data_IF_491295472350
#
_entry.id   IF_491295472350
#
_cell.length_a   1.000
_cell.length_b   1.000
_cell.length_c   1.000
_cell.angle_alpha   90.00
_cell.angle_beta   90.00
_cell.angle_gamma   90.00
#
_symmetry.space_group_name_H-M   'P 1'
#
loop_
_entity.id
_entity.type
_entity.pdbx_description
1 polymer ?
#
# COMPACT_ATOMS: atom_id res chain seq x y z
N UNK A 1 -9.66 -3.45 -6.21
CA UNK A 1 -10.54 -4.86 -6.85
C UNK A 1 -12.02 -4.78 -6.27
N UNK A 2 -12.50 -5.50 -7.42
CA UNK A 2 -14.05 -5.74 -6.32
C UNK A 2 -13.87 -6.91 -5.38
N UNK A 3 -14.29 -7.13 -4.57
CA UNK A 3 -14.22 -8.04 -3.08
C UNK A 3 -14.90 -9.84 -3.95
N UNK A 4 -15.59 -9.65 -4.91
CA UNK A 4 -16.25 -10.55 -5.30
C UNK A 4 -14.59 -11.25 -5.69
N UNK A 5 -13.53 -10.68 -6.26
CA UNK A 5 -12.38 -11.16 -7.06
C UNK A 5 -11.61 -12.01 -5.84
N UNK A 6 -11.85 -11.11 -4.88
CA UNK A 6 -10.70 -11.96 -3.77
C UNK A 6 -11.32 -12.85 -3.31
N UNK A 7 -13.01 -13.02 -2.86
CA UNK A 7 -13.12 -14.15 -2.66
C UNK A 7 -13.47 -15.35 -3.73
N UNK A 8 -13.77 -14.89 -4.83
CA UNK A 8 -13.26 -16.17 -6.06
C UNK A 8 -11.96 -17.07 -5.73
N UNK A 9 -11.49 -16.00 -5.53
CA UNK A 9 -9.08 -16.21 -5.53
C UNK A 9 -8.99 -17.23 -4.66
N UNK A 10 -9.72 -16.48 -3.62
CA UNK A 10 -10.03 -17.37 -1.85
C UNK A 10 -10.19 -19.05 -1.95
N UNK A 11 -11.72 -19.34 -2.63
CA UNK A 11 -12.28 -20.15 -3.58
C UNK A 11 -11.23 -21.11 -4.42
N UNK A 12 -10.47 -20.62 -5.22
CA UNK A 12 -9.99 -21.49 -6.38
C UNK A 12 -8.76 -21.54 -5.46
N UNK A 13 -8.28 -20.91 -4.37
CA UNK A 13 -6.79 -21.27 -3.70
C UNK A 13 -7.41 -22.50 -2.77
N UNK A 14 -8.12 -22.48 -1.73
CA UNK A 14 -8.99 -23.34 -1.07
C UNK A 14 -8.76 -25.09 -2.02
N UNK A 15 -9.10 -24.81 -3.09
CA UNK A 15 -10.15 -26.30 -4.02
C UNK A 15 -8.43 -26.73 -4.84
N UNK A 16 -7.53 -25.89 -4.94
CA UNK A 16 -6.17 -26.41 -5.28
C UNK A 16 -5.54 -27.15 -4.09
N UNK A 17 -5.62 -27.41 -2.99
CA UNK A 17 -5.11 -28.16 -1.90
C UNK A 17 -6.22 -28.16 -0.50
N UNK A 18 -6.94 -28.76 -0.77
CA UNK A 18 -7.87 -29.42 0.31
C UNK A 18 -7.87 -29.59 1.51
N UNK A 19 -6.00 -30.34 2.06
CA UNK A 19 -5.72 -30.52 2.95
C UNK A 19 -4.76 -29.12 3.40
N UNK A 20 -4.64 -28.24 3.10
CA UNK A 20 -4.19 -27.09 3.64
C UNK A 20 -4.86 -26.35 4.20
N UNK A 21 -4.67 -26.36 5.98
CA UNK A 21 -5.04 -24.74 6.19
C UNK A 21 -4.91 -23.57 6.17
N UNK A 22 -5.74 -23.05 5.78
CA UNK A 22 -5.32 -21.19 4.99
C UNK A 22 -6.24 -20.41 6.47
N UNK A 23 -5.01 -19.38 6.74
CA UNK A 23 -4.94 -18.49 7.55
C UNK A 23 -6.15 -17.66 7.35
N UNK A 24 -7.00 -17.13 8.70
CA UNK A 24 -7.71 -16.38 8.19
C UNK A 24 -7.78 -14.77 7.39
N UNK A 25 -8.77 -14.27 7.13
CA UNK A 25 -8.45 -13.22 6.05
C UNK A 25 -9.49 -12.28 6.29
N UNK A 26 -9.35 -10.82 6.27
CA UNK A 26 -10.52 -9.73 6.98
C UNK A 26 -10.52 -8.80 5.43
N UNK A 27 -11.47 -8.26 5.38
CA UNK A 27 -12.00 -6.94 4.03
C UNK A 27 -12.20 -6.15 4.93
N UNK A 28 -11.14 -4.79 4.80
CA UNK A 28 -11.77 -3.77 5.18
C UNK A 28 -12.29 -2.58 4.07
N UNK A 29 -12.81 -2.12 4.10
CA UNK A 29 -12.86 -0.90 3.50
C UNK A 29 -12.42 0.92 3.84
N UNK A 30 -12.16 0.99 2.91
CA UNK A 30 -11.67 2.77 3.15
C UNK A 30 -11.80 3.47 2.26
N UNK A 31 -12.29 4.92 1.94
CA UNK A 31 -12.53 5.78 1.51
C UNK A 31 -11.38 6.08 0.60
N UNK A 32 -11.70 5.86 -1.01
CA UNK A 32 -10.49 7.10 -1.83
C UNK A 32 -9.91 7.98 -1.17
N UNK A 33 -8.32 8.30 -1.14
CA UNK A 33 -7.89 9.37 -0.99
C UNK A 33 -7.74 10.68 -1.92
N UNK A 34 -8.22 10.63 -3.36
CA UNK A 34 -8.60 11.01 -4.52
C UNK A 34 -9.33 10.52 -5.68
N UNK A 35 -10.24 11.10 -6.10
CA UNK A 35 -11.28 10.90 -7.40
C UNK A 35 -10.29 11.31 -8.65
N UNK A 36 -10.76 10.48 -10.06
CA UNK A 36 -10.02 10.56 -10.86
C UNK A 36 -10.66 12.17 -11.63
N UNK A 37 -9.72 12.86 -11.91
CA UNK A 37 -10.30 14.58 -13.00
C UNK A 37 -10.57 15.43 -10.82
N UNK A 38 -10.43 15.19 -9.96
CA UNK A 38 -10.28 16.03 -8.89
C UNK A 38 -9.30 17.28 -8.92
N UNK A 39 -9.53 18.06 -8.47
CA UNK A 39 -9.01 19.61 -7.96
C UNK A 39 -7.91 19.14 -7.01
N UNK A 40 -6.81 19.59 -6.93
CA UNK A 40 -5.20 19.87 -6.21
C UNK A 40 -6.15 20.00 -5.05
N UNK A 41 -6.75 20.91 -4.68
CA UNK A 41 -7.07 21.74 -2.93
C UNK A 41 -7.91 20.36 -2.41
N UNK A 42 -9.16 20.47 -3.39
CA UNK A 42 -10.11 18.88 -2.89
C UNK A 42 -9.37 17.89 -2.59
N UNK A 43 -8.18 17.40 -3.55
CA UNK A 43 -7.61 16.00 -3.53
C UNK A 43 -7.17 16.10 -1.94
N UNK A 44 -6.70 17.12 -1.56
CA UNK A 44 -5.98 17.49 0.24
C UNK A 44 -7.39 16.86 1.23
N UNK A 45 -7.93 17.52 1.07
CA UNK A 45 -9.24 17.67 1.81
C UNK A 45 -9.54 16.35 1.83
N UNK A 46 -9.65 15.27 0.86
CA UNK A 46 -10.33 13.89 0.79
C UNK A 46 -9.14 13.13 1.39
N UNK A 47 -7.86 13.07 0.73
CA UNK A 47 -6.52 12.25 1.09
C UNK A 47 -6.74 12.82 3.03
N UNK A 48 -6.71 13.69 3.65
CA UNK A 48 -7.23 13.67 4.84
C UNK A 48 -8.38 12.91 5.61
N UNK A 49 -9.64 13.36 4.98
CA UNK A 49 -10.30 12.18 5.57
C UNK A 49 -10.04 10.83 5.56
N UNK A 50 -9.53 10.41 3.99
CA UNK A 50 -9.22 9.27 4.09
C UNK A 50 -8.44 8.48 5.40
N UNK A 51 -7.40 9.69 5.64
CA UNK A 51 -6.02 8.91 6.48
C UNK A 51 -6.74 9.17 7.84
N UNK A 52 -7.77 10.11 8.67
CA UNK A 52 -8.88 10.23 9.31
C UNK A 52 -9.48 8.77 9.81
N UNK A 53 -10.22 8.07 9.15
CA UNK A 53 -10.50 7.01 8.59
C UNK A 53 -9.54 5.94 8.47
N UNK A 54 -8.54 5.98 8.26
CA UNK A 54 -7.97 4.66 8.14
C UNK A 54 -6.77 4.48 9.40
N UNK A 55 -6.48 5.61 10.01
CA UNK A 55 -5.54 5.39 11.30
C UNK A 55 -6.68 4.43 12.60
N UNK A 56 -7.92 5.21 12.84
CA UNK A 56 -8.35 4.13 13.39
C UNK A 56 -8.38 2.17 13.09
N UNK A 57 -8.64 1.67 12.17
CA UNK A 57 -8.08 0.92 11.33
C UNK A 57 -6.70 0.48 11.61
N UNK A 58 -5.75 1.33 11.17
CA UNK A 58 -4.40 0.42 11.54
C UNK A 58 -4.27 0.25 13.24
N UNK A 59 -5.21 0.91 13.69
CA UNK A 59 -4.84 0.94 15.23
C UNK A 59 -5.58 0.01 15.61
N UNK A 60 -6.60 -0.61 15.10
CA UNK A 60 -7.21 -1.98 15.81
C UNK A 60 -6.64 -3.34 15.21
N UNK A 61 -6.09 -2.86 13.86
CA UNK A 61 -5.54 -4.05 13.25
C UNK A 61 -3.98 -4.64 13.63
N UNK A 62 -3.38 -3.21 14.21
CA UNK A 62 -1.62 -3.54 14.67
C UNK A 62 -0.84 -3.94 13.59
N UNK A 63 -0.85 -3.98 12.53
CA UNK A 63 0.01 -5.29 11.45
C UNK A 63 0.94 -5.05 12.18
N UNK A 64 1.94 -5.91 11.70
CA UNK A 64 3.69 -5.94 11.74
C UNK A 64 3.99 -5.38 10.47
N UNK A 65 3.20 -5.85 8.83
CA UNK A 65 3.85 -5.21 7.71
C UNK A 65 2.30 -4.64 7.57
N UNK A 66 2.50 -3.50 6.29
CA UNK A 66 1.82 -2.92 5.60
C UNK A 66 2.61 -3.26 3.90
N UNK A 67 2.33 -3.93 3.39
CA UNK A 67 2.65 -4.27 1.83
C UNK A 67 1.60 -3.56 0.94
N UNK A 68 2.06 -2.55 -0.18
CA UNK A 68 1.13 -1.62 -0.64
C UNK A 68 1.80 -1.30 -2.06
N UNK A 69 1.09 -1.21 -3.11
CA UNK A 69 1.15 -0.41 -4.24
C UNK A 69 0.27 0.27 -4.62
N UNK A 70 0.60 1.50 -5.79
CA UNK A 70 0.17 3.14 -5.63
C UNK A 70 -1.45 2.00 -6.02
N UNK A 71 -2.56 3.08 -6.21
CA UNK A 71 -2.64 4.30 -6.29
C UNK A 71 -2.40 4.84 -4.84
N UNK A 72 -3.04 6.29 -4.99
CA UNK A 72 -2.90 7.46 -3.77
C UNK A 72 -3.32 7.11 -2.54
N UNK A 73 -4.33 6.54 -2.43
CA UNK A 73 -5.00 5.72 -1.24
C UNK A 73 -4.18 4.74 -0.42
N UNK A 74 -2.90 4.58 -0.66
CA UNK A 74 -1.87 3.75 0.26
C UNK A 74 -1.17 5.03 1.00
N UNK A 75 -1.25 6.25 0.37
CA UNK A 75 -0.62 6.94 0.94
C UNK A 75 -1.09 7.40 2.52
N UNK A 76 -2.50 7.78 2.91
CA UNK A 76 -2.81 7.54 4.12
C UNK A 76 -2.90 6.60 5.25
N UNK A 77 -2.80 5.11 4.36
CA UNK A 77 -2.19 4.15 5.09
C UNK A 77 -1.03 4.35 5.54
N UNK A 78 -0.44 4.19 5.04
CA UNK A 78 0.99 4.15 5.33
C UNK A 78 1.49 5.38 6.49
N UNK A 79 0.96 6.46 6.12
CA UNK A 79 1.54 7.48 7.20
C UNK A 79 0.88 6.97 8.59
N UNK A 80 -0.89 6.47 8.29
CA UNK A 80 -1.56 6.04 9.82
C UNK A 80 -0.72 5.12 10.41
N UNK A 81 0.27 4.21 9.82
CA UNK A 81 1.06 3.24 10.01
C UNK A 81 2.83 3.87 10.30
N UNK A 82 2.94 4.64 10.24
CA UNK A 82 4.29 5.05 10.22
C UNK A 82 3.76 6.07 11.75
N UNK A 83 2.34 6.91 12.19
CA UNK A 83 2.19 7.29 13.23
C UNK A 83 1.78 6.23 14.31
N UNK A 84 1.34 4.95 14.19
CA UNK A 84 1.40 4.38 15.23
C UNK A 84 3.42 3.79 16.29
N UNK A 85 4.09 4.27 14.87
CA UNK A 85 5.67 3.79 15.48
C UNK A 85 5.51 4.96 16.03
N UNK A 86 5.41 6.42 15.43
CA UNK A 86 5.99 7.56 16.37
C UNK A 86 5.28 7.43 17.65
N UNK A 87 3.56 7.24 17.69
CA UNK A 87 2.80 6.97 19.10
C UNK A 87 3.80 6.18 19.87
N UNK A 88 4.51 5.18 19.37
CA UNK A 88 4.99 3.78 20.40
C UNK A 88 4.29 2.77 20.73
N UNK A 89 3.42 2.86 19.47
CA UNK A 89 2.65 1.60 20.13
C UNK A 89 3.06 0.44 19.99
N UNK A 90 3.08 0.84 18.05
CA UNK A 90 3.67 -0.68 17.41
C UNK A 90 4.70 -0.31 16.14
N UNK A 91 5.75 -0.76 15.90
CA UNK A 91 6.63 -0.20 15.06
C UNK A 91 6.19 -1.37 13.73
N UNK A 92 5.87 -0.41 12.71
CA UNK A 92 4.68 -1.40 11.51
C UNK A 92 6.01 -1.18 10.34
N UNK A 93 6.60 -1.90 9.85
CA UNK A 93 7.30 -2.32 8.25
C UNK A 93 6.29 -1.69 7.32
N UNK A 94 6.90 -0.75 6.65
CA UNK A 94 5.96 -0.45 5.35
C UNK A 94 7.35 -0.84 4.38
N UNK A 95 6.30 -1.46 2.98
CA UNK A 95 7.27 -2.11 2.05
C UNK A 95 6.11 -1.20 0.69
N UNK A 96 6.72 -0.60 0.18
CA UNK A 96 6.21 -0.62 -1.06
C UNK A 96 6.86 -0.98 -2.17
N UNK A 97 5.45 -1.14 -2.85
CA UNK A 97 6.17 -1.51 -4.31
C UNK A 97 5.79 -0.68 -5.70
N UNK A 98 6.34 0.25 -6.26
CA UNK A 98 5.99 0.68 -7.17
C UNK A 98 5.89 0.37 -8.79
N UNK A 99 4.72 1.03 -9.19
CA UNK A 99 4.04 0.53 -10.38
C UNK A 99 4.92 -0.06 -11.41
N UNK A 100 4.78 -1.05 -12.29
CA UNK A 100 5.38 -1.36 -13.16
C UNK A 100 5.55 -0.44 -14.47
N UNK A 101 4.28 0.24 -14.64
CA UNK A 101 4.13 1.65 -15.82
C UNK A 101 5.14 2.61 -15.46
N UNK A 102 6.17 2.54 -14.56
CA UNK A 102 6.69 3.80 -13.98
C UNK A 102 8.46 3.37 -14.49
N UNK A 103 8.94 3.34 -15.46
CA UNK A 103 10.13 3.25 -16.20
C UNK A 103 11.14 4.27 -15.86
N UNK A 104 10.76 5.52 -15.95
CA UNK A 104 11.55 6.72 -16.00
C UNK A 104 11.41 7.85 -14.56
N UNK A 105 10.01 7.25 -13.75
CA UNK A 105 10.47 8.27 -13.00
C UNK A 105 9.15 7.85 -12.08
N UNK A 106 9.03 8.09 -11.15
CA UNK A 106 8.18 7.54 -9.60
C UNK A 106 6.96 8.23 -10.01
N UNK A 107 6.09 7.56 -9.37
CA UNK A 107 4.44 8.03 -8.99
C UNK A 107 4.28 9.19 -7.83
N UNK A 108 3.55 10.13 -8.45
CA UNK A 108 3.49 11.26 -6.97
C UNK A 108 3.28 10.03 -6.05
N UNK A 109 3.10 8.98 -5.40
CA UNK A 109 2.78 8.01 -4.48
C UNK A 109 4.24 7.69 -3.99
N UNK A 110 4.79 7.31 -5.32
CA UNK A 110 6.03 6.61 -4.54
C UNK A 110 7.34 7.72 -4.33
N UNK A 111 6.69 8.84 -5.27
CA UNK A 111 7.69 10.20 -4.18
C UNK A 111 7.94 10.60 -2.83
N UNK A 112 6.30 10.53 -2.33
CA UNK A 112 5.83 10.35 -1.04
C UNK A 112 6.23 9.28 -0.23
N UNK A 113 5.59 7.98 -0.45
CA UNK A 113 6.49 6.82 -0.19
C UNK A 113 7.97 6.37 0.09
N UNK A 114 9.05 6.82 -0.99
CA UNK A 114 9.91 6.67 -1.34
C UNK A 114 11.09 7.01 0.19
N UNK A 115 10.16 8.33 0.57
CA UNK A 115 10.77 9.13 2.26
C UNK A 115 10.13 8.28 3.79
N UNK A 116 9.13 7.31 3.54
CA UNK A 116 8.40 7.44 4.39
C UNK A 116 8.25 5.02 4.52
N UNK A 117 8.53 5.36 3.45
CA UNK A 117 8.82 3.53 3.53
C UNK A 117 9.83 2.92 4.04
N UNK A 118 10.35 2.00 4.58
CA UNK A 118 11.59 1.00 5.33
C UNK A 118 11.98 0.46 3.88
N UNK A 119 11.24 0.30 3.04
CA UNK A 119 11.58 -0.92 1.99
C UNK A 119 10.89 -0.19 0.80
N UNK A 120 11.85 0.24 -0.12
CA UNK A 120 11.05 0.74 -1.68
C UNK A 120 11.66 -0.01 -2.61
N UNK A 121 10.71 -1.01 -3.21
CA UNK A 121 11.06 -1.94 -4.58
C UNK A 121 10.59 -1.13 -5.79
N UNK A 122 11.56 -1.49 -6.71
CA UNK A 122 11.10 -1.09 -8.20
C UNK A 122 11.27 -2.24 -8.81
N UNK A 123 11.08 -1.99 -10.14
CA UNK A 123 11.07 -3.01 -11.07
C UNK A 123 11.62 -2.71 -12.27
N UNK A 124 12.26 -1.49 -12.67
CA UNK A 124 13.42 -0.99 -13.47
C UNK A 124 14.68 -0.51 -12.80
N UNK A 125 15.78 -1.38 -13.85
CA UNK A 125 17.25 -0.55 -13.30
C UNK A 125 17.20 0.56 -13.40
N UNK A 126 16.79 1.35 -14.56
CA UNK A 126 17.26 2.91 -14.90
C UNK A 126 16.58 3.77 -12.84
N UNK A 127 15.09 3.26 -12.55
CA UNK A 127 14.26 4.09 -11.28
C UNK A 127 15.66 3.36 -10.56
N UNK A 128 16.36 1.67 -10.29
CA UNK A 128 17.52 1.98 -9.28
C UNK A 128 18.76 2.95 -9.52
N UNK A 129 19.34 3.35 -10.65
CA UNK A 129 20.48 3.89 -10.68
C UNK A 129 19.87 5.16 -10.76
N UNK A 130 18.33 6.28 -10.58
CA UNK A 130 18.01 7.31 -10.44
C UNK A 130 18.10 7.67 -8.30
N UNK A 131 17.33 6.34 -7.77
CA UNK A 131 17.01 6.35 -6.51
C UNK A 131 17.54 5.29 -5.86
N UNK A 132 19.02 5.66 -5.44
CA UNK A 132 19.98 4.54 -4.93
C UNK A 132 19.50 3.73 -3.59
N UNK A 133 18.43 4.48 -2.87
CA UNK A 133 17.70 3.54 -1.60
C UNK A 133 16.74 2.97 -2.12
N UNK A 134 16.27 2.86 -2.97
CA UNK A 134 15.39 1.94 -3.59
C UNK A 134 15.98 0.17 -3.63
N UNK A 135 15.44 -0.95 -3.95
CA UNK A 135 15.68 -1.79 -3.81
C UNK A 135 14.70 -2.54 -5.28
N UNK A 136 15.94 -2.57 -6.40
CA UNK A 136 15.14 -3.47 -7.58
C UNK A 136 15.57 -5.16 -7.39
N UNK A 137 13.93 -5.43 -7.56
CA UNK A 137 13.68 -6.86 -7.78
C UNK A 137 12.91 -7.26 -9.23
N UNK A 138 13.60 -6.34 -10.49
CA UNK A 138 12.87 -7.35 -11.66
C UNK A 138 11.29 -7.01 -11.97
N UNK A 139 10.68 -7.50 -12.39
CA UNK A 139 9.12 -8.00 -12.27
C UNK A 139 8.58 -8.89 -11.62
N UNK A 140 8.16 -8.65 -10.81
CA UNK A 140 7.45 -9.19 -9.66
C UNK A 140 5.95 -9.37 -9.93
N UNK A 141 5.18 -8.76 -10.83
CA UNK A 141 3.99 -8.67 -11.72
C UNK A 141 3.31 -9.20 -12.62
#
# INVERSE_FOLDING_TARGET
MSTHKINSFEQIRADRNPSATFPEYYVHRIPRSREVQQSWLSSVLTTLYSMWLSFPLTYRVKPDLVLCNGPGTCVPICISALLLGILGIKKVIIVYVESICRVEHLSLSGKILFHLSDYFIVQWPTLKEKYPKSVYLGRIV
#
